data_IF_213513913513
#
_entry.id   IF_213513913513
#
_cell.length_a   1.000
_cell.length_b   1.000
_cell.length_c   1.000
_cell.angle_alpha   90.00
_cell.angle_beta   90.00
_cell.angle_gamma   90.00
#
_symmetry.space_group_name_H-M   'P 1'
#
loop_
_entity.id
_entity.type
_entity.pdbx_description
1 polymer ?
#
# COMPACT_ATOMS: atom_id res chain seq x y z
N UNK A 1 -34.03 5.83 -24.72
CA UNK A 1 -33.26 6.26 -25.29
C UNK A 1 -32.08 6.38 -25.03
N UNK A 2 -30.76 6.57 -26.03
CA UNK A 2 -29.14 6.85 -25.01
C UNK A 2 -29.82 8.67 -24.13
N UNK A 3 -28.91 8.61 -22.63
CA UNK A 3 -29.30 9.60 -21.84
C UNK A 3 -27.71 10.12 -22.09
N UNK A 4 -26.35 9.24 -21.88
CA UNK A 4 -25.24 10.11 -22.13
C UNK A 4 -25.07 9.86 -23.56
N UNK A 5 -24.49 10.59 -24.40
CA UNK A 5 -23.74 10.25 -25.50
C UNK A 5 -22.81 9.52 -25.67
N UNK A 6 -22.43 8.60 -26.58
CA UNK A 6 -20.82 7.99 -26.91
C UNK A 6 -19.88 8.51 -27.66
N UNK A 7 -19.05 8.36 -27.17
CA UNK A 7 -17.79 8.76 -27.50
C UNK A 7 -17.01 8.14 -28.84
N UNK A 8 -16.87 9.12 -30.32
CA UNK A 8 -16.27 8.74 -31.13
C UNK A 8 -15.47 9.62 -31.83
N UNK A 9 -14.63 8.69 -32.63
CA UNK A 9 -13.85 9.47 -33.48
C UNK A 9 -14.18 9.29 -35.24
N UNK A 10 -14.14 10.72 -35.63
CA UNK A 10 -14.37 10.37 -37.01
C UNK A 10 -13.09 10.07 -37.77
N UNK A 11 -13.20 9.02 -38.79
CA UNK A 11 -12.00 8.33 -39.20
C UNK A 11 -12.59 8.17 -40.97
N UNK A 12 -13.53 9.36 -41.17
CA UNK A 12 -13.75 9.29 -42.72
C UNK A 12 -15.04 8.87 -43.33
N UNK A 13 -14.49 7.72 -43.08
CA UNK A 13 -15.95 6.27 -43.52
C UNK A 13 -16.12 5.62 -42.24
N UNK A 14 -15.77 5.66 -41.26
CA UNK A 14 -16.80 5.17 -40.81
C UNK A 14 -16.62 6.05 -39.15
N UNK A 15 -17.41 5.85 -38.07
CA UNK A 15 -16.87 6.17 -36.78
C UNK A 15 -16.58 5.13 -35.88
N UNK A 16 -15.49 5.39 -35.33
CA UNK A 16 -14.84 4.50 -34.29
C UNK A 16 -15.46 4.66 -32.91
N UNK A 17 -15.79 3.93 -32.14
CA UNK A 17 -15.79 4.08 -30.88
C UNK A 17 -14.78 3.77 -29.56
N UNK A 18 -14.36 5.35 -29.13
CA UNK A 18 -13.56 5.59 -27.82
C UNK A 18 -14.29 5.11 -26.56
N UNK A 19 -15.76 5.79 -26.06
CA UNK A 19 -15.98 5.30 -25.10
C UNK A 19 -17.65 4.96 -25.31
N UNK A 20 -18.33 4.36 -24.53
CA UNK A 20 -19.31 3.82 -24.44
C UNK A 20 -19.83 2.74 -25.11
N UNK A 21 -18.99 1.61 -25.43
CA UNK A 21 -19.36 0.30 -26.25
C UNK A 21 -20.35 -0.28 -25.37
N UNK A 22 -20.95 -0.67 -24.29
CA UNK A 22 -21.95 -1.34 -23.71
C UNK A 22 -23.27 -0.38 -24.06
N UNK A 23 -23.59 0.82 -24.23
CA UNK A 23 -24.07 1.58 -24.54
C UNK A 23 -25.07 1.86 -26.06
N UNK A 24 -23.86 1.36 -27.26
CA UNK A 24 -24.00 1.09 -28.14
C UNK A 24 -24.36 -0.33 -28.33
N UNK A 25 -23.85 -1.19 -27.78
CA UNK A 25 -24.58 -2.67 -28.09
C UNK A 25 -26.31 -2.77 -27.38
N UNK A 26 -26.27 -1.96 -26.18
CA UNK A 26 -28.28 -2.14 -25.59
C UNK A 26 -28.57 -1.43 -26.77
N UNK A 27 -28.52 0.10 -27.21
CA UNK A 27 -29.63 0.87 -28.36
C UNK A 27 -29.30 -0.29 -29.86
N UNK A 28 -28.03 -1.05 -30.10
CA UNK A 28 -28.24 -1.60 -31.12
C UNK A 28 -29.71 -2.84 -31.12
N UNK A 29 -29.42 -3.98 -29.90
CA UNK A 29 -30.29 -4.42 -29.36
C UNK A 29 -31.71 -4.29 -29.08
N UNK A 30 -31.43 -2.80 -28.70
CA UNK A 30 -32.95 -2.01 -28.54
C UNK A 30 -33.41 -1.58 -29.96
N UNK A 31 -32.86 -1.88 -31.13
CA UNK A 31 -33.17 -1.13 -32.37
C UNK A 31 -33.24 -0.09 -32.81
N UNK A 32 -32.43 1.02 -32.07
CA UNK A 32 -32.22 2.07 -32.09
C UNK A 32 -31.62 2.33 -33.26
N UNK A 33 -32.33 3.08 -34.50
CA UNK A 33 -31.38 3.62 -35.38
C UNK A 33 -30.91 4.88 -35.05
N UNK A 34 -30.76 5.25 -34.58
CA UNK A 34 -29.87 6.57 -34.06
C UNK A 34 -29.57 7.07 -32.67
N UNK A 35 -27.90 7.15 -32.31
CA UNK A 35 -27.78 7.30 -30.85
C UNK A 35 -26.84 8.83 -30.95
N UNK A 36 -26.93 9.72 -29.47
CA UNK A 36 -26.20 10.55 -29.41
C UNK A 36 -24.85 10.42 -29.59
N UNK A 37 -23.71 11.14 -30.36
CA UNK A 37 -21.93 10.77 -30.21
C UNK A 37 -21.82 12.24 -29.89
N UNK A 38 -20.74 12.02 -29.46
CA UNK A 38 -19.46 12.97 -29.56
C UNK A 38 -18.76 12.75 -29.96
N UNK A 39 -18.27 13.49 -31.29
CA UNK A 39 -17.26 13.66 -32.09
C UNK A 39 -15.98 14.24 -31.32
N UNK A 40 -14.74 13.41 -31.32
CA UNK A 40 -13.74 14.35 -31.15
C UNK A 40 -12.75 13.80 -31.63
N UNK A 41 -11.40 14.56 -32.49
CA UNK A 41 -10.07 14.19 -32.91
C UNK A 41 -9.35 14.29 -32.09
N UNK A 42 -8.73 12.48 -31.81
CA UNK A 42 -7.89 11.87 -30.87
C UNK A 42 -6.71 12.02 -31.62
N UNK A 43 -5.50 11.92 -31.01
CA UNK A 43 -4.59 10.58 -31.05
C UNK A 43 -4.27 9.54 -30.89
N UNK A 44 -3.67 8.64 -30.81
CA UNK A 44 -4.07 7.52 -30.07
C UNK A 44 -3.38 6.83 -28.89
N UNK A 45 -2.42 8.11 -28.98
CA UNK A 45 -2.17 8.06 -27.12
C UNK A 45 -3.49 8.80 -26.53
N UNK A 46 -4.16 9.95 -26.69
CA UNK A 46 -5.59 10.21 -26.08
C UNK A 46 -6.12 9.05 -25.86
N UNK A 47 -6.86 8.48 -27.00
CA UNK A 47 -7.62 7.43 -27.09
C UNK A 47 -7.19 6.33 -26.02
N UNK A 48 -5.64 5.57 -25.87
CA UNK A 48 -5.06 4.81 -25.25
C UNK A 48 -5.61 4.99 -23.89
N UNK A 49 -5.35 6.47 -23.59
CA UNK A 49 -5.35 7.72 -22.22
C UNK A 49 -6.66 7.32 -21.66
N UNK A 50 -8.16 7.77 -22.34
CA UNK A 50 -9.36 7.99 -22.08
C UNK A 50 -9.75 6.38 -21.50
N UNK A 51 -9.30 5.01 -22.33
CA UNK A 51 -9.50 3.84 -22.25
C UNK A 51 -9.39 3.35 -20.92
N UNK A 52 -8.01 3.97 -20.53
CA UNK A 52 -7.60 3.21 -19.12
C UNK A 52 -7.94 4.13 -18.08
N UNK A 53 -8.42 5.07 -18.31
CA UNK A 53 -9.25 6.11 -17.23
C UNK A 53 -10.69 5.16 -17.15
N UNK A 54 -11.47 5.51 -18.06
CA UNK A 54 -12.53 4.35 -17.93
C UNK A 54 -12.69 2.96 -17.76
N UNK A 55 -11.40 2.47 -17.76
CA UNK A 55 -11.03 0.90 -16.98
C UNK A 55 -11.09 1.31 -15.76
N UNK A 56 -10.18 2.73 -14.88
CA UNK A 56 -10.32 2.18 -13.80
C UNK A 56 -11.57 3.12 -12.76
N UNK A 57 -12.62 3.46 -13.84
CA UNK A 57 -13.27 4.12 -13.33
C UNK A 57 -14.75 3.13 -13.18
N UNK A 58 -14.52 1.88 -13.49
CA UNK A 58 -15.35 0.69 -13.32
C UNK A 58 -15.12 0.55 -11.87
N UNK A 59 -16.33 -0.48 -11.14
CA UNK A 59 -16.77 -0.70 -9.77
C UNK A 59 -15.73 -2.06 -9.65
N UNK A 60 -15.01 -3.08 -10.07
CA UNK A 60 -15.07 -4.18 -10.00
C UNK A 60 -13.02 -4.29 -9.73
N UNK A 61 -12.29 -3.11 -10.07
CA UNK A 61 -10.86 -3.01 -10.31
C UNK A 61 -10.07 -3.51 -8.75
N UNK A 62 -9.48 -4.41 -8.91
CA UNK A 62 -8.71 -4.77 -6.94
C UNK A 62 -7.96 -3.53 -7.10
N UNK A 63 -7.60 -3.53 -5.76
CA UNK A 63 -5.95 -2.38 -5.21
C UNK A 63 -5.05 -2.35 -5.92
N UNK A 64 -4.85 -3.41 -6.10
CA UNK A 64 -3.37 -4.07 -7.03
C UNK A 64 -3.41 -3.48 -8.49
N UNK A 65 -4.28 -3.98 -9.29
CA UNK A 65 -5.06 -3.22 -10.62
C UNK A 65 -5.00 -1.83 -10.78
N UNK A 66 -5.58 -1.18 -9.75
CA UNK A 66 -5.88 0.12 -9.80
C UNK A 66 -4.48 0.92 -9.75
N UNK A 67 -3.91 0.57 -8.42
CA UNK A 67 -2.41 0.95 -8.49
C UNK A 67 -1.69 0.72 -9.70
N UNK A 68 -1.89 -0.02 -10.67
CA UNK A 68 -1.11 -0.65 -11.72
C UNK A 68 -1.17 0.24 -12.92
N UNK A 69 -2.77 0.57 -12.65
CA UNK A 69 -3.11 1.33 -13.59
C UNK A 69 -2.59 3.07 -13.82
N UNK A 70 -2.74 3.28 -12.17
CA UNK A 70 -2.41 4.86 -11.97
C UNK A 70 -0.65 4.89 -12.13
N UNK A 71 0.07 3.65 -11.93
CA UNK A 71 1.41 3.66 -12.42
C UNK A 71 1.20 3.58 -13.87
N UNK A 72 0.88 3.27 -14.77
CA UNK A 72 0.92 3.19 -16.57
C UNK A 72 0.44 5.02 -16.63
N UNK A 73 -0.84 5.41 -16.42
CA UNK A 73 -1.05 6.40 -16.48
C UNK A 73 0.16 7.65 -16.02
N UNK A 74 1.09 7.43 -15.27
CA UNK A 74 2.11 8.57 -15.17
C UNK A 74 3.24 8.41 -15.82
N UNK A 75 3.77 7.01 -16.24
CA UNK A 75 4.98 6.44 -17.24
C UNK A 75 4.39 6.92 -18.53
N UNK A 76 3.60 6.01 -19.00
CA UNK A 76 3.05 6.08 -20.58
C UNK A 76 2.54 7.41 -21.15
N UNK A 77 1.75 8.70 -20.16
CA UNK A 77 1.10 9.51 -20.47
C UNK A 77 2.07 10.36 -19.78
N UNK A 78 3.32 10.57 -19.01
CA UNK A 78 4.26 11.54 -18.31
C UNK A 78 2.87 12.07 -17.46
N UNK A 79 2.15 12.21 -16.87
CA UNK A 79 1.04 12.37 -16.02
C UNK A 79 1.78 13.10 -14.89
N UNK A 80 1.50 14.16 -14.25
CA UNK A 80 2.01 14.12 -12.56
C UNK A 80 0.55 13.49 -11.83
N UNK A 81 1.42 13.16 -10.75
CA UNK A 81 0.25 12.62 -9.97
C UNK A 81 -1.19 13.49 -9.59
N UNK A 82 -1.20 15.00 -9.47
CA UNK A 82 -2.28 15.76 -9.31
C UNK A 82 -3.04 15.29 -10.35
N UNK A 83 -2.40 15.19 -11.81
CA UNK A 83 -3.29 15.34 -13.58
C UNK A 83 -3.81 14.30 -13.29
N UNK A 84 -3.53 12.67 -12.30
CA UNK A 84 -4.08 11.63 -12.44
C UNK A 84 -5.26 11.73 -11.67
N UNK A 85 -4.57 12.08 -10.31
CA UNK A 85 -5.97 12.32 -9.28
C UNK A 85 -7.17 12.96 -9.68
N UNK A 86 -7.39 14.35 -10.58
CA UNK A 86 -8.48 14.51 -10.69
C UNK A 86 -8.97 14.12 -12.24
N UNK A 87 -8.17 12.96 -13.26
CA UNK A 87 -9.25 12.41 -14.16
C UNK A 87 -9.65 11.42 -13.76
N UNK A 88 -9.09 10.80 -12.50
CA UNK A 88 -10.00 9.58 -11.71
C UNK A 88 -10.77 9.87 -11.15
N UNK A 89 -10.92 10.93 -10.53
CA UNK A 89 -11.83 11.52 -9.84
C UNK A 89 -11.40 11.60 -8.11
N UNK A 90 -10.12 10.95 -7.93
CA UNK A 90 -9.62 10.96 -6.62
C UNK A 90 -8.83 11.59 -6.06
N UNK A 91 -8.20 11.99 -4.69
CA UNK A 91 -7.55 12.75 -3.94
C UNK A 91 -6.07 12.10 -4.28
N UNK A 92 -5.42 13.04 -4.62
CA UNK A 92 -3.95 13.29 -4.86
C UNK A 92 -3.11 11.93 -3.62
N UNK A 93 -3.64 12.20 -2.63
CA UNK A 93 -2.96 11.08 -1.55
C UNK A 93 -4.17 9.67 -1.46
N UNK A 94 -5.07 9.25 -2.11
CA UNK A 94 -5.65 8.02 -2.84
C UNK A 94 -4.83 7.59 -3.74
N UNK A 95 -4.46 8.35 -4.68
CA UNK A 95 -3.28 7.98 -5.95
C UNK A 95 -2.49 7.08 -5.42
N UNK A 96 -1.32 7.66 -4.22
CA UNK A 96 -0.28 7.79 -3.81
C UNK A 96 -0.61 6.83 -2.98
N UNK A 97 -1.14 6.28 -2.25
CA UNK A 97 -1.11 5.54 -1.13
C UNK A 97 -1.61 3.67 -2.28
N UNK A 98 -2.29 4.45 -3.19
CA UNK A 98 -2.79 2.74 -3.88
C UNK A 98 -1.55 2.74 -4.57
N UNK A 99 -0.72 3.68 -5.56
CA UNK A 99 0.55 2.92 -6.32
C UNK A 99 1.35 2.14 -5.13
N UNK A 100 1.99 3.05 -3.32
CA UNK A 100 2.64 2.43 -2.68
C UNK A 100 2.84 1.06 -2.66
N UNK A 101 0.93 0.51 -2.68
CA UNK A 101 0.72 -1.19 -2.44
C UNK A 101 1.65 -1.69 -3.59
N UNK A 102 2.23 -1.04 -4.80
CA UNK A 102 3.22 -1.76 -5.85
C UNK A 102 4.70 -2.19 -5.04
N UNK A 103 4.94 -1.80 -4.40
CA UNK A 103 5.89 -1.99 -3.05
C UNK A 103 6.04 -3.37 -2.35
N UNK A 104 5.27 -3.77 -1.75
CA UNK A 104 4.72 -5.17 -1.44
C UNK A 104 5.24 -6.18 -1.87
N UNK A 105 6.16 -7.19 -1.09
CA UNK A 105 6.43 -8.47 -2.13
C UNK A 105 5.09 -9.10 -2.90
N UNK A 106 5.14 -9.68 -4.19
CA UNK A 106 4.14 -10.34 -4.36
C UNK A 106 3.10 -11.70 -3.89
N UNK A 107 3.74 -12.09 -2.96
CA UNK A 107 2.89 -13.09 -1.92
C UNK A 107 2.18 -11.77 -1.03
N UNK A 108 2.53 -10.62 -0.96
CA UNK A 108 1.54 -9.76 0.10
C UNK A 108 0.35 -9.00 -0.85
N UNK A 109 1.02 -8.89 -1.91
CA UNK A 109 -0.15 -8.27 -3.10
C UNK A 109 -1.06 -9.28 -3.24
N UNK A 110 -0.76 -10.61 -3.68
CA UNK A 110 -2.10 -11.89 -3.72
C UNK A 110 -2.54 -11.37 -2.93
N UNK A 111 -2.25 -11.26 -1.16
CA UNK A 111 -3.30 -11.46 0.05
C UNK A 111 -4.41 -10.27 -0.15
N UNK A 112 -3.89 -9.17 -0.89
CA UNK A 112 -4.51 -8.00 -0.82
C UNK A 112 -5.82 -7.95 -2.24
N UNK A 113 -5.39 -9.16 -3.16
CA UNK A 113 -6.02 -9.44 -4.28
C UNK A 113 -7.22 -10.56 -3.79
N UNK A 114 -6.74 -10.86 -2.96
CA UNK A 114 -8.18 -12.03 -2.58
C UNK A 114 -8.48 -11.77 -1.25
N UNK A 115 -8.57 -10.43 -1.00
CA UNK A 115 -9.29 -10.05 0.57
C UNK A 115 -9.37 -10.20 1.51
N UNK A 116 -7.90 -11.07 1.60
CA UNK A 116 -7.20 -11.54 3.23
C UNK A 116 -6.90 -10.37 4.01
N UNK A 117 -6.25 -9.79 3.51
CA UNK A 117 -5.82 -8.43 4.31
C UNK A 117 -6.40 -6.55 3.35
N UNK A 118 -6.73 -6.01 4.20
CA UNK A 118 -7.21 -4.50 3.94
C UNK A 118 -6.20 -3.61 3.40
N UNK A 119 -6.11 -3.11 2.59
CA UNK A 119 -5.11 -1.66 1.74
C UNK A 119 -4.78 -0.74 3.15
N UNK A 120 -5.39 -1.42 4.32
CA UNK A 120 -4.96 -0.64 5.40
C UNK A 120 -3.53 -0.96 5.65
N UNK A 121 -3.99 -2.66 6.44
CA UNK A 121 -2.72 -3.78 6.81
C UNK A 121 -1.38 -3.53 5.40
N UNK A 122 -1.89 -3.28 4.78
CA UNK A 122 -1.03 -3.60 3.45
C UNK A 122 -0.19 -1.93 3.65
N UNK A 123 -0.62 -1.25 3.70
CA UNK A 123 -0.02 -0.13 3.77
C UNK A 123 0.66 0.18 5.26
N UNK A 124 0.77 -0.45 6.21
CA UNK A 124 1.27 -0.99 7.59
C UNK A 124 2.36 -1.50 7.29
N UNK A 125 2.36 -2.72 6.61
CA UNK A 125 3.46 -3.51 6.09
C UNK A 125 4.70 -2.99 5.51
N UNK A 126 4.34 -1.56 4.44
CA UNK A 126 5.42 -0.93 3.75
C UNK A 126 6.57 -0.81 4.77
N UNK A 127 6.40 -0.69 6.02
CA UNK A 127 7.66 -0.02 6.84
C UNK A 127 8.30 -1.47 6.96
N UNK A 128 8.06 -2.56 6.40
CA UNK A 128 9.22 -3.85 7.11
C UNK A 128 10.04 -4.06 5.26
N UNK A 129 11.06 -3.87 5.59
CA UNK A 129 11.78 -3.80 4.01
C UNK A 129 12.03 -5.39 3.63
N UNK A 130 11.97 -6.20 4.49
CA UNK A 130 12.23 -7.71 4.95
C UNK A 130 11.26 -8.52 3.61
N UNK A 131 11.60 -9.32 2.80
CA UNK A 131 9.82 -9.73 2.19
C UNK A 131 9.43 -11.09 3.18
N UNK A 132 10.38 -11.70 3.52
CA UNK A 132 9.98 -12.84 4.14
C UNK A 132 8.92 -12.15 5.41
N UNK A 133 9.57 -11.49 6.30
CA UNK A 133 9.10 -11.26 7.82
C UNK A 133 7.66 -9.48 7.52
N UNK A 134 7.87 -9.73 6.03
CA UNK A 134 6.63 -8.64 5.61
C UNK A 134 5.33 -9.89 5.29
N UNK A 135 5.83 -11.03 4.68
CA UNK A 135 5.00 -12.13 4.00
C UNK A 135 4.20 -12.58 5.54
N UNK A 136 5.23 -12.96 6.62
CA UNK A 136 5.04 -13.72 7.52
C UNK A 136 4.13 -12.96 8.71
N UNK A 137 4.34 -11.86 8.59
CA UNK A 137 3.37 -10.64 9.80
C UNK A 137 1.87 -10.34 8.75
N UNK A 138 1.83 -10.58 7.77
CA UNK A 138 0.72 -10.72 6.18
C UNK A 138 -0.61 -11.77 6.65
N UNK A 139 0.28 -13.16 6.85
CA UNK A 139 -0.19 -14.21 7.20
C UNK A 139 -0.90 -14.13 8.52
N UNK A 140 -0.06 -13.80 9.45
CA UNK A 140 -0.48 -13.83 11.28
C UNK A 140 -1.63 -12.55 11.32
N UNK A 141 -1.88 -11.51 10.55
CA UNK A 141 -2.76 -10.67 10.19
C UNK A 141 -4.26 -11.32 9.90
N UNK A 142 -3.67 -12.53 9.23
CA UNK A 142 -5.38 -12.82 8.47
C UNK A 142 -5.73 -13.87 9.95
N UNK A 143 -5.01 -14.56 10.55
CA UNK A 143 -5.04 -15.28 11.10
C UNK A 143 -5.57 -15.08 12.60
N UNK A 144 -4.96 -14.37 12.70
CA UNK A 144 -5.51 -14.16 14.24
C UNK A 144 -6.28 -12.15 14.04
N UNK A 145 -6.59 -11.68 12.84
CA UNK A 145 -7.67 -11.17 12.60
C UNK A 145 -7.19 -9.52 13.24
N UNK A 146 -6.06 -9.18 13.22
CA UNK A 146 -5.16 -8.36 13.83
C UNK A 146 -5.84 -6.68 13.41
N UNK A 147 -6.08 -5.80 14.30
CA UNK A 147 -6.32 -4.74 13.45
C UNK A 147 -5.46 -3.85 12.99
N UNK A 148 -5.90 -2.90 11.91
CA UNK A 148 -4.55 -2.03 11.27
C UNK A 148 -3.84 -1.54 12.31
N UNK A 149 -4.39 -0.57 13.33
CA UNK A 149 -3.69 -0.21 14.66
C UNK A 149 -2.74 -1.38 15.34
N UNK A 150 -3.18 -2.70 15.41
CA UNK A 150 -2.37 -2.91 16.45
C UNK A 150 -0.83 -3.54 15.39
N UNK A 151 -1.20 -3.90 13.74
CA UNK A 151 -0.49 -4.10 13.18
C UNK A 151 0.78 -2.48 12.80
N UNK A 152 0.14 -1.62 12.92
CA UNK A 152 1.24 -0.34 12.94
C UNK A 152 1.77 -0.44 14.50
N UNK A 153 1.45 -0.46 15.42
CA UNK A 153 2.31 -0.85 16.51
C UNK A 153 3.36 -2.22 16.27
N UNK A 154 2.93 -3.37 15.98
CA UNK A 154 4.07 -4.19 15.99
C UNK A 154 4.94 -3.67 14.46
N UNK A 155 4.64 -3.23 13.55
CA UNK A 155 5.61 -2.27 12.76
C UNK A 155 6.74 -1.55 13.07
N UNK A 156 5.76 -0.99 14.23
CA UNK A 156 7.12 0.25 14.68
C UNK A 156 7.99 -0.17 16.10
N UNK A 157 7.72 -1.38 16.58
CA UNK A 157 8.32 -2.03 17.67
C UNK A 157 9.72 -3.34 16.16
N UNK A 158 9.12 -3.54 15.35
CA UNK A 158 10.33 -4.49 14.64
C UNK A 158 11.30 -3.17 14.39
N UNK A 159 10.74 -1.85 13.55
CA UNK A 159 11.46 -1.23 13.04
C UNK A 159 12.37 -0.52 14.50
N UNK A 160 11.88 -0.17 15.43
CA UNK A 160 13.13 0.20 16.81
C UNK A 160 14.02 -0.79 17.06
N UNK A 161 13.65 -2.03 17.06
CA UNK A 161 14.62 -2.95 17.23
C UNK A 161 16.07 -3.48 15.97
N UNK A 162 15.57 -2.75 14.60
CA UNK A 162 16.59 -2.73 13.85
C UNK A 162 17.50 -1.27 14.05
N UNK A 163 17.17 -0.48 14.05
CA UNK A 163 17.61 0.86 14.67
C UNK A 163 18.00 0.85 16.00
N UNK A 164 18.07 0.20 16.57
CA UNK A 164 19.18 -0.22 18.10
C UNK A 164 20.46 -0.41 17.88
N UNK A 165 21.62 0.44 17.98
CA UNK A 165 22.67 0.09 17.54
C UNK A 165 23.41 -1.00 18.22
N UNK A 166 23.65 -2.18 17.62
CA UNK A 166 24.21 -3.69 18.00
C UNK A 166 25.45 -3.58 19.22
N UNK A 167 26.16 -2.20 19.41
CA UNK A 167 26.87 -1.73 20.09
C UNK A 167 26.58 -1.41 21.58
N UNK A 168 25.28 -1.08 21.72
CA UNK A 168 24.47 -0.69 23.16
C UNK A 168 24.07 -1.74 23.56
N UNK A 169 23.57 -2.78 23.04
CA UNK A 169 23.45 -4.39 23.63
C UNK A 169 24.40 -5.02 24.32
N UNK A 170 25.69 -4.87 23.45
CA UNK A 170 26.67 -5.57 24.01
C UNK A 170 27.09 -5.20 24.80
N UNK A 171 27.02 -4.22 25.04
CA UNK A 171 27.86 -3.42 26.37
C UNK A 171 27.06 -3.34 27.58
N UNK A 172 25.31 -2.99 27.23
CA UNK A 172 23.98 -3.44 28.38
C UNK A 172 24.49 -4.54 28.91
N UNK A 173 24.79 -5.92 28.16
CA UNK A 173 25.10 -7.32 28.22
C UNK A 173 26.09 -7.42 29.19
N UNK A 174 27.41 -6.84 28.91
CA UNK A 174 28.57 -7.10 29.35
C UNK A 174 28.20 -6.09 31.15
N UNK A 175 28.01 -5.31 30.76
CA UNK A 175 27.49 -5.04 32.44
C UNK A 175 26.63 -5.10 33.23
N UNK A 176 25.50 -5.84 32.73
CA UNK A 176 24.42 -6.54 33.64
C UNK A 176 25.29 -7.87 33.99
N UNK A 177 26.26 -8.91 33.35
CA UNK A 177 27.20 -9.57 33.78
C UNK A 177 28.20 -9.31 34.75
N UNK A 178 28.77 -7.96 34.65
CA UNK A 178 29.47 -7.23 35.83
C UNK A 178 28.57 -7.42 37.28
N UNK A 179 27.45 -6.66 36.65
CA UNK A 179 26.35 -6.28 38.02
C UNK A 179 26.34 -7.38 38.83
N UNK A 180 25.83 -8.79 37.88
CA UNK A 180 25.44 -9.84 38.70
C UNK A 180 26.42 -10.79 39.22
N UNK A 181 27.56 -10.64 39.10
CA UNK A 181 29.21 -11.09 39.26
C UNK A 181 29.40 -10.51 41.07
N UNK A 182 28.95 -8.90 41.03
CA UNK A 182 29.09 -8.44 42.02
C UNK A 182 28.32 -8.64 43.26
N UNK A 183 26.83 -8.29 42.53
CA UNK A 183 25.53 -8.90 43.33
C UNK A 183 25.75 -9.96 44.26
N UNK A 184 26.73 -11.18 43.44
CA UNK A 184 26.59 -12.79 44.26
C UNK A 184 28.29 -12.58 44.86
N UNK A 185 29.06 -12.11 44.97
CA UNK A 185 30.53 -11.84 45.70
C UNK A 185 29.84 -10.96 46.83
N UNK A 186 28.66 -9.56 46.82
CA UNK A 186 28.12 -9.05 48.24
C UNK A 186 27.53 -9.81 49.21
N UNK A 187 26.41 -10.53 48.02
CA UNK A 187 25.68 -11.52 48.83
C UNK A 187 26.23 -12.67 49.71
N UNK A 188 27.58 -13.17 49.46
CA UNK A 188 28.50 -14.26 50.06
C UNK A 188 28.93 -13.73 51.15
N UNK A 189 29.08 -12.28 51.14
CA UNK A 189 30.07 -11.54 52.14
C UNK A 189 28.96 -11.21 53.47
N UNK A 190 27.69 -10.44 52.69
CA UNK A 190 26.70 -9.83 53.68
C UNK A 190 25.77 -10.85 54.07
N UNK A 191 25.77 -11.67 53.66
CA UNK A 191 24.99 -13.11 54.20
C UNK A 191 22.78 -12.44 53.65
N UNK A 192 22.80 -11.74 52.74
CA UNK A 192 21.53 -10.78 52.63
C UNK A 192 21.50 -10.79 51.24
N UNK A 193 20.29 -10.94 50.51
CA UNK A 193 19.87 -10.78 49.25
C UNK A 193 20.45 -8.88 48.70
N UNK A 194 21.36 -8.67 48.03
CA UNK A 194 21.69 -7.50 47.07
C UNK A 194 21.18 -7.31 45.88
N UNK A 195 20.57 -6.37 45.80
CA UNK A 195 20.38 -5.80 44.41
C UNK A 195 20.81 -4.63 43.99
N UNK A 196 21.43 -3.98 42.94
CA UNK A 196 22.55 -3.06 42.27
C UNK A 196 21.41 -2.64 41.21
N UNK A 197 20.52 -1.45 41.55
CA UNK A 197 20.08 -0.74 40.53
C UNK A 197 20.10 0.53 40.16
N UNK A 198 20.94 0.75 39.02
CA UNK A 198 21.56 1.71 38.13
C UNK A 198 20.49 2.87 38.14
N UNK A 199 20.99 3.96 38.40
CA UNK A 199 19.96 5.37 38.05
C UNK A 199 20.55 6.10 37.09
N UNK A 200 22.07 5.85 36.88
CA UNK A 200 22.63 6.89 36.19
C UNK A 200 24.14 6.47 35.80
N UNK A 201 24.68 6.81 34.46
CA UNK A 201 26.07 6.11 34.23
C UNK A 201 27.12 6.42 35.19
N UNK A 202 26.68 7.29 36.59
CA UNK A 202 27.37 7.58 37.32
C UNK A 202 26.97 7.51 38.90
N UNK A 203 25.79 6.67 38.88
CA UNK A 203 24.72 6.67 40.45
C UNK A 203 24.55 5.23 40.46
N UNK A 204 24.48 4.58 41.49
CA UNK A 204 23.44 3.33 41.79
C UNK A 204 23.14 3.65 43.08
N UNK A 205 22.18 2.61 43.19
CA UNK A 205 22.01 1.92 44.63
C UNK A 205 21.82 1.03 45.03
N UNK A 206 22.73 0.50 46.12
CA UNK A 206 22.58 -0.69 46.70
C UNK A 206 21.78 -0.97 47.88
#
# INVERSE_FOLDING_TARGET
GVLQPLLVQDKKDYYEIIAGERRWRAAKLAGLKQVPVIVKHLTDQEIVEISLIENIQRENLNPIEEAIAYKRLLNEFNLKQDEVAERVSKSRTAVTNSMRLLKLSDKVQQMVIDDMISTGHARALLGIADEEKQYTLAQRIFDEKLSVREVEKLVKKMQKQKSAPAKENADKAKLDAVYQDVEEKMKTILGTKVVINQKDSMKGKI
#
